data_IF_699273817349
#
_entry.id   IF_699273817349
#
_cell.length_a   1.000
_cell.length_b   1.000
_cell.length_c   1.000
_cell.angle_alpha   90.00
_cell.angle_beta   90.00
_cell.angle_gamma   90.00
#
_symmetry.space_group_name_H-M   'P 1'
#
loop_
_entity.id
_entity.type
_entity.pdbx_description
1 polymer ?
#
# COMPACT_ATOMS: atom_id res chain seq x y z
N UNK A 1 -15.41 15.52 20.36
CA UNK A 1 -13.33 15.58 20.56
C UNK A 1 -12.80 16.05 19.52
N UNK A 2 -11.94 16.04 20.43
CA UNK A 2 -10.24 17.04 19.93
C UNK A 2 -10.19 16.29 18.10
N UNK A 3 -10.50 16.96 17.17
CA UNK A 3 -10.21 16.58 16.28
C UNK A 3 -8.64 16.92 15.67
N UNK A 4 -8.06 15.28 16.23
CA UNK A 4 -6.77 15.37 16.27
C UNK A 4 -6.34 14.50 14.81
N UNK A 5 -6.30 14.91 13.92
CA UNK A 5 -5.40 14.48 12.54
C UNK A 5 -4.48 13.76 12.90
N UNK A 6 -4.29 11.77 12.57
CA UNK A 6 -2.92 11.39 12.87
C UNK A 6 -1.94 11.69 12.19
N UNK A 7 -0.46 12.04 12.54
CA UNK A 7 0.28 12.19 11.96
C UNK A 7 0.84 11.05 10.51
N UNK A 8 1.19 11.60 9.74
CA UNK A 8 1.76 11.28 8.46
C UNK A 8 2.73 10.21 8.86
N UNK A 9 3.24 10.22 9.76
CA UNK A 9 4.21 8.89 9.91
C UNK A 9 3.74 7.77 10.53
N UNK A 10 2.62 7.96 11.47
CA UNK A 10 1.50 7.22 11.69
C UNK A 10 0.81 6.36 10.62
N UNK A 11 0.24 6.96 9.64
CA UNK A 11 -0.49 6.71 8.81
C UNK A 11 0.17 5.57 7.73
N UNK A 12 1.81 6.48 7.52
CA UNK A 12 2.83 5.15 6.64
C UNK A 12 3.27 3.80 7.62
N UNK A 13 3.39 3.97 8.78
CA UNK A 13 3.92 3.28 9.32
C UNK A 13 2.76 2.10 9.83
N UNK A 14 1.34 2.54 9.99
CA UNK A 14 0.44 1.79 9.67
C UNK A 14 0.22 0.49 8.47
N UNK A 15 0.45 1.82 7.47
CA UNK A 15 0.46 0.89 6.08
C UNK A 15 1.24 -0.28 6.13
N UNK A 16 2.61 0.19 6.57
CA UNK A 16 3.79 -0.80 6.42
C UNK A 16 3.40 -2.22 7.43
N UNK A 17 2.70 -2.30 8.56
CA UNK A 17 2.02 -2.99 9.18
C UNK A 17 0.80 -3.98 8.82
N UNK A 18 0.86 -3.34 7.40
CA UNK A 18 -0.82 -4.34 7.02
C UNK A 18 -2.18 -3.52 7.88
N UNK A 19 -2.45 -2.73 8.38
CA UNK A 19 -3.64 -1.94 8.55
C UNK A 19 -3.76 -1.51 7.65
N UNK A 20 -5.13 -1.43 7.33
CA UNK A 20 -5.60 -0.61 5.68
C UNK A 20 -5.92 0.66 6.46
N UNK A 21 -5.58 1.53 5.43
CA UNK A 21 -6.35 2.65 5.14
C UNK A 21 -7.83 2.52 4.49
N UNK A 22 -8.76 3.28 5.04
CA UNK A 22 -9.51 2.52 4.55
C UNK A 22 -10.14 3.96 3.66
N UNK A 23 -10.76 3.55 2.84
CA UNK A 23 -11.45 5.21 1.90
C UNK A 23 -12.25 6.19 2.83
N UNK A 24 -13.04 5.42 4.33
CA UNK A 24 -13.60 6.54 5.01
C UNK A 24 -12.62 6.85 5.87
N UNK A 25 -11.86 6.43 6.34
CA UNK A 25 -10.46 7.24 6.82
C UNK A 25 -9.91 8.30 6.32
N UNK A 26 -9.86 7.94 5.07
CA UNK A 26 -9.11 9.05 4.06
C UNK A 26 -10.00 10.22 3.81
N UNK A 27 -11.62 9.80 4.05
CA UNK A 27 -12.31 11.25 3.44
C UNK A 27 -12.33 11.98 4.78
N UNK A 28 -12.45 11.04 6.51
CA UNK A 28 -12.07 11.89 7.29
C UNK A 28 -11.42 12.32 7.45
N UNK A 29 -10.16 12.28 7.27
CA UNK A 29 -8.80 13.10 7.28
C UNK A 29 -8.99 14.08 6.50
N UNK A 30 -9.56 13.94 5.23
CA UNK A 30 -9.69 15.20 4.01
C UNK A 30 -10.42 16.37 4.54
N UNK A 31 -11.59 15.66 5.22
CA UNK A 31 -12.70 16.65 5.70
C UNK A 31 -11.87 17.39 6.86
N UNK A 32 -11.40 16.64 8.15
CA UNK A 32 -10.91 17.47 9.21
C UNK A 32 -9.83 18.33 8.98
N UNK A 33 -8.94 17.87 8.22
CA UNK A 33 -8.08 18.54 7.09
C UNK A 33 -8.18 19.77 6.60
N UNK A 34 -9.47 19.68 6.18
CA UNK A 34 -10.41 21.22 5.22
C UNK A 34 -10.91 22.01 5.65
N UNK A 35 -11.52 21.25 7.14
CA UNK A 35 -12.04 22.07 8.32
C UNK A 35 -10.67 22.82 9.07
N UNK A 36 -9.31 22.33 9.20
CA UNK A 36 -8.24 22.77 9.92
C UNK A 36 -7.75 24.16 9.55
N UNK A 37 -7.73 23.87 7.98
CA UNK A 37 -7.06 24.41 7.40
C UNK A 37 -7.80 25.59 6.27
N UNK A 38 -9.00 25.75 6.36
CA UNK A 38 -9.67 26.58 5.37
C UNK A 38 -9.92 26.88 3.96
N UNK A 39 -9.20 25.57 3.81
CA UNK A 39 -8.42 25.38 2.67
C UNK A 39 -8.50 23.78 1.88
N UNK A 40 -8.64 23.60 1.02
CA UNK A 40 -8.71 22.14 0.73
C UNK A 40 -8.01 21.32 1.02
N UNK A 41 -7.70 20.57 0.73
CA UNK A 41 -6.79 19.43 0.95
C UNK A 41 -5.34 19.71 0.54
N UNK A 42 -4.31 19.86 1.53
CA UNK A 42 -3.10 20.68 1.12
C UNK A 42 -1.95 19.53 0.40
N UNK A 43 -1.13 20.40 -0.83
CA UNK A 43 -0.81 19.09 -1.27
C UNK A 43 0.57 18.75 -0.03
N UNK A 44 1.04 17.17 -0.01
CA UNK A 44 1.63 17.01 1.23
C UNK A 44 1.23 16.63 2.35
N UNK A 45 0.09 17.01 2.80
CA UNK A 45 -1.14 17.45 3.66
C UNK A 45 -0.93 15.69 4.39
N UNK A 46 -1.59 15.87 5.60
CA UNK A 46 -1.85 14.51 6.09
C UNK A 46 -3.21 13.78 5.56
N UNK A 47 -4.24 14.66 4.71
CA UNK A 47 -5.11 13.89 3.90
C UNK A 47 -4.45 13.52 2.25
N UNK A 48 -3.54 14.14 1.83
CA UNK A 48 -2.73 13.69 0.54
C UNK A 48 -1.70 12.56 1.19
N UNK A 49 -0.99 12.44 1.89
CA UNK A 49 -0.49 11.27 2.55
C UNK A 49 -1.59 10.36 2.55
N UNK A 50 -2.43 10.04 3.12
CA UNK A 50 -3.83 9.09 3.75
C UNK A 50 -3.89 8.50 2.11
N UNK A 51 -4.16 9.52 1.37
CA UNK A 51 -4.86 9.58 -0.31
C UNK A 51 -3.45 8.52 -1.04
N UNK A 52 -2.27 9.05 -0.55
CA UNK A 52 -1.44 8.00 -1.27
C UNK A 52 -0.85 6.86 -0.56
N UNK A 53 -1.05 7.04 0.63
CA UNK A 53 -1.04 5.11 1.30
C UNK A 53 -2.06 4.49 0.53
N UNK A 54 -3.40 4.84 0.69
CA UNK A 54 -4.82 4.14 0.53
C UNK A 54 -4.20 3.18 -1.32
N UNK A 55 -4.01 4.47 -1.92
CA UNK A 55 -3.71 4.11 -3.29
C UNK A 55 -2.63 2.64 -3.60
N UNK A 56 -1.75 2.79 -3.05
CA UNK A 56 -0.26 2.18 -3.06
C UNK A 56 -0.67 0.57 -2.27
N UNK A 57 -1.34 0.95 -1.03
CA UNK A 57 -2.30 -0.20 -0.40
C UNK A 57 -2.98 -0.91 -1.57
N UNK A 58 -3.68 -0.69 -2.22
CA UNK A 58 -5.23 -0.68 -3.45
C UNK A 58 -4.03 -1.32 -4.22
N UNK A 59 -2.99 -0.85 -4.59
CA UNK A 59 -2.28 -1.39 -6.18
C UNK A 59 -1.68 -2.25 -6.02
N UNK A 60 -1.08 -2.57 -4.50
CA UNK A 60 -0.54 -3.93 -3.64
C UNK A 60 -1.07 -4.86 -4.28
N UNK A 61 -2.37 -4.27 -3.32
CA UNK A 61 -3.66 -6.11 -3.26
C UNK A 61 -4.08 -6.52 -4.33
N UNK A 62 -4.09 -5.48 -5.63
CA UNK A 62 -4.62 -5.66 -6.67
C UNK A 62 -3.68 -6.37 -7.70
N UNK A 63 -2.59 -5.96 -7.47
CA UNK A 63 -1.35 -7.08 -7.81
C UNK A 63 -1.08 -8.39 -7.32
N UNK A 64 -1.19 -8.30 -6.12
CA UNK A 64 -1.19 -9.72 -5.50
C UNK A 64 -2.25 -10.14 -5.54
N UNK A 65 -3.41 -10.27 -5.55
CA UNK A 65 -4.93 -10.56 -6.12
C UNK A 65 -4.65 -11.12 -7.54
N UNK A 66 -4.00 -10.20 -8.11
CA UNK A 66 -3.87 -10.84 -9.72
C UNK A 66 -3.07 -11.93 -10.22
N UNK A 67 -1.90 -12.27 -8.90
CA UNK A 67 -1.64 -13.59 -8.90
C UNK A 67 -1.93 -14.51 -8.36
N UNK A 68 -2.68 -14.06 -7.20
CA UNK A 68 -3.08 -14.96 -6.16
C UNK A 68 -4.02 -16.10 -6.78
N UNK A 69 -4.58 -15.60 -7.33
CA UNK A 69 -5.67 -16.16 -8.98
C UNK A 69 -5.50 -17.40 -9.82
N UNK A 70 -3.92 -16.87 -10.08
CA UNK A 70 -3.10 -18.12 -11.29
C UNK A 70 -2.85 -19.35 -10.11
N UNK A 71 -2.66 -20.17 -11.26
CA UNK A 71 -2.30 -21.93 -10.67
C UNK A 71 -0.66 -21.58 -10.39
N UNK A 72 -0.32 -22.38 -9.19
CA UNK A 72 1.15 -21.75 -8.83
C UNK A 72 2.09 -22.34 -9.70
N UNK A 73 2.17 -23.11 -10.38
CA UNK A 73 2.85 -23.32 -11.77
C UNK A 73 2.70 -22.25 -12.95
N UNK A 74 1.89 -21.61 -13.32
CA UNK A 74 2.02 -20.42 -13.83
C UNK A 74 1.84 -19.19 -13.40
N UNK A 75 2.70 -18.88 -12.09
CA UNK A 75 3.13 -17.84 -11.92
C UNK A 75 4.60 -17.63 -12.31
N UNK A 76 5.04 -16.60 -13.20
CA UNK A 76 6.13 -15.71 -13.72
C UNK A 76 6.98 -14.79 -12.95
N UNK A 77 7.86 -15.09 -13.11
CA UNK A 77 8.93 -13.85 -12.67
C UNK A 77 8.47 -12.54 -12.90
N UNK A 78 8.30 -12.28 -14.18
CA UNK A 78 7.20 -10.52 -14.25
C UNK A 78 6.39 -10.85 -13.38
N UNK A 79 5.25 -12.27 -12.82
CA UNK A 79 4.75 -11.71 -11.70
C UNK A 79 4.96 -11.57 -10.20
N UNK A 80 6.13 -11.83 -9.62
CA UNK A 80 6.38 -11.59 -8.68
C UNK A 80 7.13 -10.22 -8.82
N UNK A 81 7.75 -9.79 -10.09
CA UNK A 81 8.35 -8.40 -10.18
C UNK A 81 7.45 -7.50 -9.84
N UNK A 82 6.19 -7.74 -10.36
CA UNK A 82 4.86 -6.52 -10.27
C UNK A 82 4.52 -6.30 -9.18
N UNK A 83 4.29 -7.75 -8.55
CA UNK A 83 4.14 -7.25 -6.87
C UNK A 83 5.59 -6.89 -5.99
N UNK A 84 6.68 -7.19 -6.40
CA UNK A 84 7.84 -6.60 -5.47
C UNK A 84 7.87 -5.16 -5.93
N UNK A 85 7.46 -4.56 -6.84
CA UNK A 85 7.27 -3.09 -7.05
C UNK A 85 6.58 -2.58 -6.69
N UNK A 86 5.07 -3.01 -6.69
CA UNK A 86 3.99 -2.28 -5.75
C UNK A 86 4.19 -2.43 -4.16
N UNK A 87 4.88 -3.52 -3.59
CA UNK A 87 5.00 -3.41 -2.22
C UNK A 87 6.13 -2.82 -1.77
N UNK A 88 7.58 -2.55 -2.54
CA UNK A 88 8.37 -1.06 -2.41
C UNK A 88 7.66 0.11 -2.31
N UNK A 89 6.73 0.31 -3.17
CA UNK A 89 6.24 1.61 -3.33
C UNK A 89 5.41 1.93 -1.72
N UNK A 90 4.41 0.60 -1.61
CA UNK A 90 3.94 1.15 -0.38
C UNK A 90 4.94 1.15 0.86
N UNK A 91 5.78 0.01 1.24
CA UNK A 91 6.80 0.29 1.74
C UNK A 91 8.22 1.59 1.76
N UNK A 92 8.01 1.76 1.03
CA UNK A 92 9.22 3.32 0.35
C UNK A 92 10.38 2.75 0.51
N UNK A 93 10.74 1.02 -0.16
CA UNK A 93 12.08 0.58 0.08
C UNK A 93 11.93 -0.73 -0.39
N UNK A 94 12.91 -1.52 0.09
CA UNK A 94 13.17 -3.26 -0.88
C UNK A 94 11.90 -4.17 0.54
N UNK A 95 11.12 -4.64 -0.08
CA UNK A 95 10.82 -6.09 0.19
C UNK A 95 11.34 -6.75 1.15
N UNK A 96 10.75 -7.10 2.42
CA UNK A 96 12.09 -8.05 3.38
C UNK A 96 11.87 -9.36 2.84
N UNK A 97 12.60 -10.27 3.29
CA UNK A 97 12.80 -11.46 3.28
C UNK A 97 11.53 -12.32 3.96
N UNK A 98 10.89 -13.34 3.03
CA UNK A 98 9.53 -13.88 3.73
C UNK A 98 8.30 -12.90 3.44
N UNK A 99 8.21 -12.08 2.84
CA UNK A 99 7.46 -10.89 2.02
C UNK A 99 6.19 -11.62 1.15
N UNK A 100 5.38 -11.50 0.57
CA UNK A 100 4.50 -11.46 -0.32
C UNK A 100 5.01 -12.03 -1.93
N UNK A 101 6.09 -11.06 -2.57
CA UNK A 101 6.80 -10.61 -3.41
C UNK A 101 8.18 -11.76 -3.09
N UNK A 102 8.93 -11.75 -1.93
CA UNK A 102 9.77 -12.40 -1.66
C UNK A 102 9.06 -14.19 -2.36
N UNK A 103 7.94 -14.50 -1.81
CA UNK A 103 7.42 -15.66 -1.65
C UNK A 103 7.03 -16.35 -3.10
N UNK A 104 6.19 -15.13 -3.91
CA UNK A 104 6.14 -14.76 -5.65
C UNK A 104 7.90 -15.04 -6.22
N UNK A 105 8.74 -14.64 -5.78
CA UNK A 105 9.69 -15.11 -6.57
C UNK A 105 10.20 -16.40 -6.22
N UNK A 106 10.39 -16.84 -5.56
CA UNK A 106 10.66 -18.25 -4.70
C UNK A 106 9.75 -19.32 -5.48
N UNK A 107 8.48 -19.13 -5.73
CA UNK A 107 7.49 -19.65 -6.75
C UNK A 107 7.86 -19.88 -8.25
N UNK A 108 7.90 -18.38 -8.71
CA UNK A 108 8.67 -18.08 -9.83
C UNK A 108 9.64 -18.99 -10.45
N UNK A 109 10.55 -18.88 -9.50
CA UNK A 109 12.21 -19.42 -9.68
C UNK A 109 11.70 -21.35 -9.47
N UNK A 110 10.98 -22.06 -8.98
CA UNK A 110 10.55 -23.40 -8.83
C UNK A 110 10.08 -23.59 -10.28
N UNK A 111 9.12 -22.54 -10.48
CA UNK A 111 8.22 -22.82 -12.02
C UNK A 111 9.32 -23.15 -13.28
N UNK A 112 10.67 -22.14 -13.49
CA UNK A 112 11.65 -21.99 -14.29
C UNK A 112 12.66 -23.80 -14.25
N UNK A 113 12.99 -24.03 -13.16
CA UNK A 113 14.00 -25.26 -13.09
C UNK A 113 12.95 -26.58 -13.74
#
# INVERSE_FOLDING_TARGET
>A
MSGQLPDKDIIQDRAVHGLPVTTDEVSHIASTESELTGTGPIKGGKAATAQSVHDKQQNFLDKAGDVARKPAEQITKEDAAEVQKAEARLIGGQPEKGSMSANLQSAADKNQQ
#
